data_IF_598900323324
#
_entry.id   IF_598900323324
#
_cell.length_a   1.000
_cell.length_b   1.000
_cell.length_c   1.000
_cell.angle_alpha   90.00
_cell.angle_beta   90.00
_cell.angle_gamma   90.00
#
_symmetry.space_group_name_H-M   'P 1'
#
loop_
_entity.id
_entity.type
_entity.pdbx_description
1 polymer ?
#
# COMPACT_ATOMS: atom_id res chain seq x y z
N UNK A 1 -14.53 -15.32 5.54
CA UNK A 1 -14.96 -13.93 5.50
C UNK A 1 -14.74 -13.42 7.17
N UNK A 2 -15.73 -14.49 8.13
CA UNK A 2 -15.64 -13.94 9.99
C UNK A 2 -14.16 -13.94 10.55
N UNK A 3 -13.65 -14.64 10.48
CA UNK A 3 -12.18 -14.80 11.15
C UNK A 3 -11.37 -13.55 10.53
N UNK A 4 -10.89 -12.73 9.27
CA UNK A 4 -10.74 -11.91 8.90
C UNK A 4 -10.73 -10.70 9.70
N UNK A 5 -12.39 -10.16 9.77
CA UNK A 5 -12.47 -9.14 10.77
C UNK A 5 -12.50 -9.41 11.78
N UNK A 6 -12.82 -10.05 12.78
CA UNK A 6 -12.42 -10.58 13.84
C UNK A 6 -10.98 -10.49 14.32
N UNK A 7 -10.21 -10.68 14.08
CA UNK A 7 -8.48 -10.68 13.64
C UNK A 7 -8.23 -9.24 13.61
N UNK A 8 -9.12 -8.56 12.96
CA UNK A 8 -9.06 -6.92 12.48
C UNK A 8 -9.67 -5.99 13.76
N UNK A 9 -10.95 -6.60 14.51
CA UNK A 9 -11.41 -6.08 15.42
C UNK A 9 -10.60 -6.49 16.55
N UNK A 10 -9.52 -7.14 16.90
CA UNK A 10 -9.45 -7.58 17.55
C UNK A 10 -7.77 -6.35 17.93
N UNK A 11 -6.74 -6.22 17.00
CA UNK A 11 -5.94 -5.75 16.80
C UNK A 11 -6.31 -4.24 16.83
N UNK A 12 -7.40 -3.85 16.33
CA UNK A 12 -7.98 -2.61 16.73
C UNK A 12 -8.18 -2.13 17.83
N UNK A 13 -8.69 -3.23 18.60
CA UNK A 13 -9.24 -2.68 20.21
C UNK A 13 -10.77 -2.29 19.92
N UNK A 14 -11.72 -3.13 18.96
CA UNK A 14 -12.96 -3.01 19.13
C UNK A 14 -13.20 -1.88 18.32
N UNK A 15 -12.32 -1.23 18.03
CA UNK A 15 -12.50 0.17 17.66
C UNK A 15 -13.19 0.08 15.11
N UNK A 16 -13.76 1.16 14.98
CA UNK A 16 -13.47 1.26 13.47
C UNK A 16 -12.28 0.23 12.60
N UNK A 17 -12.72 -0.89 12.40
CA UNK A 17 -11.73 -1.62 11.38
C UNK A 17 -11.29 -1.00 10.29
N UNK A 18 -11.98 -0.27 9.26
CA UNK A 18 -12.06 0.51 8.24
C UNK A 18 -10.56 0.99 7.70
N UNK A 19 -9.87 1.76 8.40
CA UNK A 19 -8.72 2.00 8.29
C UNK A 19 -7.71 1.21 8.29
N UNK A 20 -7.60 0.30 8.88
CA UNK A 20 -6.97 -1.32 8.89
C UNK A 20 -7.23 -1.98 7.72
N UNK A 21 -8.37 -2.12 7.57
CA UNK A 21 -8.72 -2.85 6.41
C UNK A 21 -8.19 -2.54 5.27
N UNK A 22 -8.28 -1.26 4.93
CA UNK A 22 -7.63 -0.61 3.63
C UNK A 22 -6.45 -0.69 3.52
N UNK A 23 -5.74 -0.65 4.37
CA UNK A 23 -4.14 -1.26 4.24
C UNK A 23 -3.97 -2.44 4.50
N UNK A 24 -4.48 -3.62 5.15
CA UNK A 24 -4.24 -4.88 5.09
C UNK A 24 -4.81 -5.43 3.81
N UNK A 25 -5.82 -5.16 3.05
CA UNK A 25 -6.29 -5.22 2.11
C UNK A 25 -5.07 -5.06 0.22
N UNK A 26 -4.13 -4.29 0.85
CA UNK A 26 -2.76 -3.56 -0.17
C UNK A 26 -1.53 -4.32 0.22
N UNK A 27 -1.74 -4.94 1.25
CA UNK A 27 -0.14 -5.95 1.81
C UNK A 27 -0.67 -7.40 1.89
N UNK A 28 0.88 -7.70 1.35
CA UNK A 28 1.02 -9.49 1.39
C UNK A 28 1.87 -9.56 2.41
N UNK A 29 2.50 -11.16 3.26
CA UNK A 29 3.30 -11.52 3.83
C UNK A 29 4.41 -12.00 2.96
N UNK A 30 5.67 -11.44 3.16
CA UNK A 30 6.62 -11.55 2.87
C UNK A 30 6.68 -13.19 2.31
N UNK A 31 6.89 -12.79 0.85
CA UNK A 31 6.88 -14.61 0.33
C UNK A 31 8.37 -15.11 0.59
N UNK A 32 8.17 -16.55 0.82
CA UNK A 32 9.19 -17.42 0.72
C UNK A 32 9.74 -17.40 2.50
N UNK A 33 10.58 -18.29 2.53
CA UNK A 33 10.82 -18.54 4.40
C UNK A 33 11.90 -17.22 4.84
N UNK A 34 11.71 -16.02 4.59
CA UNK A 34 12.27 -14.84 4.81
C UNK A 34 11.28 -14.31 5.91
N UNK A 35 10.50 -14.88 5.80
CA UNK A 35 9.68 -14.30 7.46
C UNK A 35 10.88 -14.57 8.42
N UNK A 36 11.40 -15.45 8.73
CA UNK A 36 12.18 -15.56 10.04
C UNK A 36 13.54 -14.70 10.45
N UNK A 37 13.92 -14.63 8.79
CA UNK A 37 15.52 -13.54 8.63
C UNK A 37 14.73 -12.17 8.86
N UNK A 38 13.82 -11.39 9.69
CA UNK A 38 13.34 -10.10 9.86
C UNK A 38 13.34 -10.27 11.45
N UNK A 39 14.06 -11.11 12.06
CA UNK A 39 13.81 -11.12 13.42
C UNK A 39 12.84 -11.68 14.44
N UNK A 40 12.08 -12.18 13.67
CA UNK A 40 11.10 -12.52 14.87
C UNK A 40 11.03 -14.47 14.23
N UNK A 41 11.20 -14.69 16.05
CA UNK A 41 11.09 -16.05 15.57
C UNK A 41 9.83 -16.62 16.19
N UNK A 42 9.21 -17.72 15.66
CA UNK A 42 8.03 -18.07 16.02
C UNK A 42 8.04 -19.35 16.32
N UNK A 43 7.21 -19.77 17.54
CA UNK A 43 7.52 -21.24 18.20
C UNK A 43 5.93 -21.34 17.96
N UNK A 44 5.34 -23.15 18.08
CA UNK A 44 4.16 -23.48 18.46
C UNK A 44 3.16 -22.65 19.43
N UNK A 45 3.94 -22.26 20.75
CA UNK A 45 3.30 -21.36 21.52
C UNK A 45 2.95 -20.19 20.95
N UNK A 46 3.62 -19.20 20.01
CA UNK A 46 3.83 -17.97 19.64
C UNK A 46 2.02 -17.86 18.80
N UNK A 47 2.10 -16.34 19.79
CA UNK A 47 0.46 -15.74 19.11
C UNK A 47 0.34 -15.53 17.81
N UNK A 48 -0.84 -16.00 17.63
CA UNK A 48 -0.91 -15.52 15.67
C UNK A 48 -1.88 -14.41 15.42
N UNK A 49 -1.38 -13.20 16.15
CA UNK A 49 -2.49 -12.39 16.50
C UNK A 49 -1.58 -10.79 15.74
N UNK A 50 -0.29 -10.86 14.93
CA UNK A 50 -0.06 -9.49 14.32
C UNK A 50 -0.73 -9.00 12.97
N UNK A 51 0.04 -8.22 12.52
CA UNK A 51 -0.85 -7.38 10.93
C UNK A 51 -0.46 -8.56 9.58
N UNK A 52 0.59 -9.54 9.60
CA UNK A 52 0.86 -10.45 8.87
C UNK A 52 0.05 -11.66 9.26
N UNK A 53 -0.40 -11.88 10.26
CA UNK A 53 -1.02 -13.21 10.61
C UNK A 53 -2.57 -12.44 10.57
N UNK A 54 -3.13 -11.32 9.88
CA UNK A 54 -4.48 -11.07 9.39
C UNK A 54 -3.94 -10.66 8.01
N UNK A 55 -2.88 -10.49 7.42
CA UNK A 55 -2.71 -10.08 5.21
C UNK A 55 -3.16 -11.66 4.59
N UNK A 56 -3.73 -11.55 3.76
CA UNK A 56 -3.95 -12.46 2.99
C UNK A 56 -2.77 -13.06 1.83
N UNK A 57 -3.00 -14.30 1.12
CA UNK A 57 -1.69 -14.52 0.74
C UNK A 57 -1.34 -13.75 -0.68
N UNK A 58 -2.55 -13.06 -1.43
CA UNK A 58 -2.63 -12.02 -2.16
C UNK A 58 -3.47 -10.95 -1.86
N UNK A 59 -3.64 -9.88 -2.80
CA UNK A 59 -3.93 -8.43 -2.32
C UNK A 59 -5.06 -8.55 -3.94
N UNK A 60 -6.08 -9.25 -3.55
CA UNK A 60 -7.03 -8.66 -4.64
C UNK A 60 -7.11 -7.10 -5.35
N UNK A 61 -7.72 -5.96 -4.11
CA UNK A 61 -7.21 -4.55 -3.78
C UNK A 61 -6.05 -4.31 -5.00
N UNK A 62 -4.60 -5.06 -5.00
CA UNK A 62 -3.88 -4.03 -5.41
C UNK A 62 -3.75 -4.95 -7.30
N UNK A 63 -4.69 -5.93 -6.95
CA UNK A 63 -4.67 -6.73 -8.34
C UNK A 63 -5.74 -5.79 -9.47
N UNK A 64 -6.97 -5.41 -8.50
CA UNK A 64 -7.34 -4.55 -9.00
C UNK A 64 -6.88 -3.01 -9.26
N UNK A 65 -6.40 -2.89 -8.33
CA UNK A 65 -5.42 -1.43 -8.77
C UNK A 65 -4.79 -1.48 -10.18
N UNK A 66 -3.74 -2.72 -10.43
CA UNK A 66 -3.00 -3.14 -11.30
C UNK A 66 -3.71 -2.85 -12.66
N UNK A 67 -5.37 -3.55 -12.46
CA UNK A 67 -5.75 -3.34 -13.98
C UNK A 67 -6.55 -2.33 -14.43
N UNK A 68 -6.45 -1.50 -13.20
CA UNK A 68 -7.14 0.04 -13.56
C UNK A 68 -6.18 1.16 -14.21
N UNK A 69 -4.36 1.07 -13.63
CA UNK A 69 -3.31 1.56 -14.07
C UNK A 69 -3.39 0.97 -15.70
N UNK A 70 -3.28 -0.32 -15.77
CA UNK A 70 -3.37 -0.83 -17.28
C UNK A 70 -4.22 -0.06 -17.93
N UNK A 71 -5.51 -0.10 -17.38
CA UNK A 71 -6.58 1.06 -18.12
C UNK A 71 -6.03 2.05 -19.00
N UNK A 72 -5.96 2.57 -17.60
CA UNK A 72 -5.41 4.20 -18.18
C UNK A 72 -4.14 4.30 -19.26
N UNK A 73 -3.40 3.43 -19.32
CA UNK A 73 -2.10 3.03 -19.59
C UNK A 73 -2.29 3.25 -21.28
N UNK A 74 -3.36 2.05 -21.51
CA UNK A 74 -4.38 1.58 -22.87
C UNK A 74 -5.02 2.68 -23.05
N UNK A 75 -5.90 3.65 -22.45
CA UNK A 75 -6.59 5.16 -23.12
C UNK A 75 -6.67 5.86 -21.90
N UNK A 76 -6.21 7.04 -21.98
CA UNK A 76 -6.39 7.94 -21.05
C UNK A 76 -7.46 8.83 -20.75
N UNK A 77 -8.92 8.14 -20.89
CA UNK A 77 -9.99 9.30 -20.77
C UNK A 77 -10.02 9.66 -19.01
N UNK A 78 -11.27 10.52 -18.92
CA UNK A 78 -11.30 10.86 -17.86
C UNK A 78 -11.83 9.67 -16.86
N UNK A 79 -12.73 8.84 -17.05
CA UNK A 79 -12.99 7.69 -16.26
C UNK A 79 -11.89 7.10 -15.74
N UNK A 80 -10.96 6.80 -16.98
CA UNK A 80 -9.94 5.64 -16.35
C UNK A 80 -8.87 6.70 -15.36
N UNK A 81 -8.53 7.34 -15.53
CA UNK A 81 -7.65 8.13 -14.63
C UNK A 81 -8.83 8.61 -13.35
N UNK A 82 -9.48 8.92 -13.21
CA UNK A 82 -10.72 8.91 -11.64
C UNK A 82 -10.66 7.88 -11.50
N UNK A 83 -10.43 6.72 -11.85
CA UNK A 83 -11.03 5.54 -11.46
C UNK A 83 -9.31 5.03 -10.89
N UNK A 84 -8.20 5.80 -11.08
CA UNK A 84 -7.11 5.53 -10.77
C UNK A 84 -7.08 6.38 -9.31
N UNK A 85 -6.95 7.62 -9.76
CA UNK A 85 -7.03 8.86 -8.44
C UNK A 85 -7.89 8.82 -7.69
N UNK A 86 -9.22 8.09 -7.79
CA UNK A 86 -9.93 8.06 -6.34
C UNK A 86 -9.53 7.01 -5.16
N UNK A 87 -8.91 5.86 -5.79
CA UNK A 87 -7.97 5.00 -4.87
C UNK A 87 -7.11 5.49 -4.01
N UNK A 88 -6.19 5.84 -5.52
CA UNK A 88 -5.23 6.95 -4.23
C UNK A 88 -5.21 7.89 -3.19
N UNK A 89 -6.41 9.19 -3.75
CA UNK A 89 -6.93 9.63 -2.79
C UNK A 89 -7.50 9.07 -1.10
N UNK A 90 -8.24 7.82 -1.97
CA UNK A 90 -8.56 7.30 -0.05
C UNK A 90 -7.52 6.56 0.53
N UNK A 91 -6.20 6.16 0.08
CA UNK A 91 -4.61 5.68 0.28
C UNK A 91 -3.68 6.76 1.22
N UNK A 92 -4.08 7.68 0.59
CA UNK A 92 -3.21 8.94 0.78
C UNK A 92 -3.85 9.53 2.15
N UNK A 93 -5.21 9.19 2.51
CA UNK A 93 -6.24 9.89 3.30
C UNK A 93 -5.99 8.68 4.50
N UNK A 94 -5.76 7.63 4.15
CA UNK A 94 -5.91 6.35 5.30
C UNK A 94 -4.79 6.28 6.52
N UNK A 95 -3.64 6.69 5.96
CA UNK A 95 -2.82 6.96 6.93
C UNK A 95 -2.83 7.57 8.35
N UNK A 96 -3.95 8.81 8.07
CA UNK A 96 -4.35 9.91 9.57
C UNK A 96 -5.49 9.09 10.38
N UNK A 97 -5.85 8.09 9.86
CA UNK A 97 -6.81 7.58 10.38
C UNK A 97 -6.58 6.44 11.05
N UNK A 98 -5.61 5.81 10.36
CA UNK A 98 -4.65 4.58 10.71
C UNK A 98 -3.95 4.70 12.22
N UNK A 99 -3.63 6.09 12.20
CA UNK A 99 -2.25 6.49 13.21
C UNK A 99 -2.96 6.57 14.21
N UNK A 100 -4.42 7.39 14.20
CA UNK A 100 -5.14 7.20 15.40
C UNK A 100 -5.38 5.94 16.19
N UNK A 101 -5.47 4.29 15.63
CA UNK A 101 -5.63 3.70 16.36
C UNK A 101 -4.45 3.14 16.25
N UNK A 102 -3.34 3.03 15.40
CA UNK A 102 -1.95 2.84 15.88
C UNK A 102 -1.12 3.49 17.54
N UNK A 103 -1.27 4.48 17.52
CA UNK A 103 -1.36 4.99 18.52
C UNK A 103 -1.62 4.77 20.40
N UNK A 104 -3.13 3.66 20.12
CA UNK A 104 -3.78 3.24 20.95
C UNK A 104 -3.37 1.71 20.99
N UNK A 105 -3.16 1.45 19.80
CA UNK A 105 -2.79 -0.61 19.69
C UNK A 105 -1.14 -0.69 19.38
N UNK A 106 -0.21 -1.15 20.83
CA UNK A 106 0.83 -1.24 19.91
C UNK A 106 1.37 -2.40 19.20
N UNK A 107 0.47 -3.39 19.05
CA UNK A 107 0.48 -4.40 17.67
C UNK A 107 0.18 -3.89 16.27
N UNK A 108 -0.24 -2.71 16.57
CA UNK A 108 0.15 -2.27 14.81
C UNK A 108 1.24 -1.30 14.49
N UNK A 109 2.03 -0.58 15.67
CA UNK A 109 3.68 0.09 15.20
C UNK A 109 4.17 -0.89 14.30
N UNK A 110 4.46 -1.83 14.16
CA UNK A 110 5.03 -2.44 13.25
C UNK A 110 5.18 -1.76 12.08
N UNK A 111 3.47 -1.39 10.96
CA UNK A 111 3.49 -0.83 9.80
C UNK A 111 3.47 0.74 9.96
N UNK A 112 3.52 1.19 10.97
CA UNK A 112 3.46 2.59 10.76
C UNK A 112 3.66 3.59 9.92
N UNK A 113 5.07 3.31 10.03
CA UNK A 113 6.16 3.46 8.66
C UNK A 113 5.32 3.26 6.99
N UNK A 114 4.96 1.86 7.09
CA UNK A 114 4.64 1.42 5.94
C UNK A 114 3.56 2.07 5.24
N UNK A 115 2.15 2.16 6.39
CA UNK A 115 1.23 3.41 6.28
C UNK A 115 1.52 4.40 5.93
N UNK A 116 2.48 5.18 5.99
CA UNK A 116 2.75 6.56 6.10
C UNK A 116 3.70 6.45 4.28
N UNK A 117 4.30 5.26 3.92
CA UNK A 117 5.14 4.66 2.44
C UNK A 117 3.96 4.55 1.28
N UNK A 118 3.04 4.22 1.78
CA UNK A 118 1.70 3.95 1.40
C UNK A 118 1.09 5.55 0.86
N UNK A 119 0.71 6.38 2.02
CA UNK A 119 0.81 7.84 1.44
C UNK A 119 1.86 8.62 0.51
N UNK A 120 2.77 8.29 0.80
CA UNK A 120 3.98 9.10 0.05
C UNK A 120 3.72 8.51 -1.38
N UNK A 121 3.87 7.44 -1.97
CA UNK A 121 3.45 6.93 -3.26
C UNK A 121 2.15 6.82 -3.61
N UNK A 122 1.46 7.02 -2.71
CA UNK A 122 -0.31 7.68 -3.56
C UNK A 122 -0.43 8.47 -3.92
N UNK A 123 0.73 9.91 -3.14
CA UNK A 123 0.94 11.17 -3.93
C UNK A 123 1.04 11.48 -4.99
N UNK A 124 2.76 10.41 -5.28
CA UNK A 124 3.14 10.10 -6.78
C UNK A 124 2.54 9.64 -7.71
N UNK A 125 1.90 8.52 -7.62
CA UNK A 125 0.53 8.08 -8.59
C UNK A 125 -0.16 8.72 -8.89
N UNK A 126 -0.54 9.52 -7.66
CA UNK A 126 -1.38 11.00 -8.73
C UNK A 126 -0.88 11.37 -9.08
N UNK A 127 0.18 12.15 -8.90
CA UNK A 127 1.04 13.09 -9.62
C UNK A 127 1.29 12.47 -11.33
N UNK A 128 1.85 11.44 -11.19
CA UNK A 128 2.26 10.30 -12.76
C UNK A 128 0.98 10.36 -13.34
N UNK A 129 -0.07 9.76 -12.44
CA UNK A 129 -1.20 9.88 -13.68
C UNK A 129 -1.79 11.14 -14.28
N UNK A 130 -1.66 12.26 -13.52
CA UNK A 130 -2.20 13.93 -13.49
C UNK A 130 -0.78 14.37 -14.95
N UNK A 131 0.14 14.06 -14.92
CA UNK A 131 1.28 13.91 -16.22
C UNK A 131 1.03 13.75 -17.21
N UNK A 132 0.35 11.86 -16.86
CA UNK A 132 0.37 11.16 -18.24
C UNK A 132 -0.61 11.53 -18.79
N UNK A 133 -1.95 11.79 -18.15
CA UNK A 133 -3.20 12.29 -18.72
C UNK A 133 -3.28 13.36 -19.06
N UNK A 134 -2.39 14.99 -19.11
CA UNK A 134 -2.22 15.78 -19.26
C UNK A 134 -1.10 16.03 -20.56
N UNK A 135 -0.33 14.71 -20.95
CA UNK A 135 0.95 14.83 -21.69
C UNK A 135 1.97 15.79 -21.44
N UNK A 136 1.78 15.70 -20.04
CA UNK A 136 2.93 16.79 -19.46
C UNK A 136 4.09 16.05 -18.87
N UNK A 137 5.43 16.51 -19.07
CA UNK A 137 6.97 15.98 -18.46
C UNK A 137 7.25 16.56 -17.19
N UNK A 138 7.65 15.52 -16.02
CA UNK A 138 7.78 16.08 -15.04
C UNK A 138 9.29 16.56 -15.64
N UNK A 139 10.22 16.79 -14.65
CA UNK A 139 11.23 17.07 -13.86
C UNK A 139 12.31 16.03 -13.84
N UNK A 140 13.26 15.88 -14.46
CA UNK A 140 14.78 14.51 -14.02
C UNK A 140 14.50 14.33 -12.80
N UNK A 141 14.47 15.59 -12.08
CA UNK A 141 14.54 15.45 -10.19
C UNK A 141 13.45 14.86 -9.53
N UNK A 142 12.25 15.13 -10.62
CA UNK A 142 10.80 14.41 -9.69
C UNK A 142 10.76 12.88 -10.14
N UNK A 143 11.45 12.47 -11.26
CA UNK A 143 10.87 11.03 -11.96
C UNK A 143 12.33 10.23 -11.23
N UNK A 144 13.06 10.83 -10.60
CA UNK A 144 14.66 10.17 -9.89
C UNK A 144 13.80 10.27 -8.87
N UNK A 145 13.79 10.99 -8.00
CA UNK A 145 12.84 11.16 -6.44
C UNK A 145 11.94 10.37 -6.26
N UNK A 146 11.10 10.06 -7.25
CA UNK A 146 9.57 8.81 -7.29
C UNK A 146 10.42 7.76 -7.35
N UNK A 147 10.93 7.36 -8.08
CA UNK A 147 11.65 5.52 -8.32
C UNK A 147 12.58 5.66 -6.70
N UNK A 148 13.34 6.42 -6.34
CA UNK A 148 13.99 6.11 -4.88
C UNK A 148 12.79 6.07 -3.92
N UNK A 149 11.78 6.91 -3.53
CA UNK A 149 10.54 6.45 -2.61
C UNK A 149 10.00 5.25 -2.52
N UNK A 150 9.59 4.86 -4.18
CA UNK A 150 9.54 3.89 -4.52
C UNK A 150 10.13 2.34 -3.80
N UNK A 151 11.13 2.70 -4.49
CA UNK A 151 12.18 1.83 -3.73
C UNK A 151 12.22 1.49 -2.16
N UNK A 152 12.33 2.81 -1.40
CA UNK A 152 12.26 2.95 -0.03
C UNK A 152 10.43 2.14 0.40
N UNK A 153 9.41 2.11 -0.31
CA UNK A 153 8.06 1.51 0.30
C UNK A 153 7.94 -0.18 0.02
N UNK A 154 9.21 -0.35 -0.83
CA UNK A 154 8.93 -1.71 -1.31
C UNK A 154 10.11 -2.66 -0.10
N UNK A 155 10.32 -1.74 0.46
CA UNK A 155 10.90 -2.45 1.66
C UNK A 155 10.24 -3.13 2.70
N UNK A 156 10.03 -4.45 2.92
CA UNK A 156 9.37 -4.78 4.07
C UNK A 156 9.01 -4.34 5.15
N UNK A 157 7.94 -3.87 6.27
CA UNK A 157 8.01 -3.99 7.62
C UNK A 157 6.66 -4.63 8.13
N UNK A 158 6.89 -5.03 9.45
CA UNK A 158 5.77 -6.18 9.92
C UNK A 158 6.09 -7.29 9.32
N UNK A 159 6.47 -7.88 8.42
CA UNK A 159 6.65 -9.17 7.95
C UNK A 159 5.60 -8.87 6.48
N UNK A 160 5.17 -7.79 6.21
CA UNK A 160 4.34 -7.70 4.96
C UNK A 160 4.69 -6.54 3.68
N UNK A 161 4.46 -6.78 2.75
CA UNK A 161 4.66 -5.72 1.57
C UNK A 161 3.89 -5.08 0.89
N UNK A 162 4.19 -4.07 0.45
CA UNK A 162 3.03 -2.96 0.17
C UNK A 162 2.96 -3.46 -1.75
N UNK A 163 1.54 -3.99 -1.58
CA UNK A 163 1.34 -4.91 -2.95
C UNK A 163 1.19 -3.42 -4.76
N UNK A 164 0.62 -2.82 -4.07
CA UNK A 164 0.53 -1.55 -5.25
C UNK A 164 1.95 -0.59 -5.47
N UNK A 165 2.85 -1.28 -4.66
CA UNK A 165 4.47 -0.27 -5.68
C UNK A 165 4.63 -0.51 -6.92
N UNK A 166 4.38 -1.57 -7.49
CA UNK A 166 4.91 -1.82 -9.03
C UNK A 166 4.00 -1.22 -9.44
N UNK A 167 2.53 -1.33 -9.53
CA UNK A 167 1.68 -0.48 -10.19
C UNK A 167 1.92 1.08 -10.42
N UNK A 168 2.53 1.40 -9.13
CA UNK A 168 2.83 2.70 -9.31
C UNK A 168 3.97 3.50 -10.18
N UNK A 169 4.63 2.53 -9.82
CA UNK A 169 5.84 2.52 -10.38
C UNK A 169 6.07 1.96 -12.25
N UNK A 170 5.22 1.33 -12.49
CA UNK A 170 4.37 1.42 -14.32
C UNK A 170 4.26 2.88 -14.35
N UNK A 171 3.16 3.48 -13.90
CA UNK A 171 2.88 4.77 -14.06
C UNK A 171 3.80 5.80 -13.84
N UNK A 172 4.66 5.91 -12.92
CA UNK A 172 5.78 6.82 -13.17
C UNK A 172 6.84 6.25 -14.48
N UNK A 173 6.98 5.24 -14.82
CA UNK A 173 7.89 5.09 -15.64
C UNK A 173 7.30 5.26 -17.11
N UNK A 174 5.68 5.20 -17.00
CA UNK A 174 4.99 5.71 -18.32
C UNK A 174 4.68 7.05 -18.94
N UNK A 175 5.59 8.32 -17.74
CA UNK A 175 6.31 9.39 -18.02
C UNK A 175 7.00 9.97 -18.27
N UNK A 176 7.68 10.53 -19.45
CA UNK A 176 8.57 10.80 -19.99
C UNK A 176 9.12 11.99 -18.98
N UNK A 177 10.19 11.98 -18.44
CA UNK A 177 11.46 12.75 -17.64
C UNK A 177 12.05 14.04 -19.13
N UNK A 178 11.44 15.44 -18.99
CA UNK A 178 12.48 16.16 -19.26
C UNK A 178 13.76 16.20 -19.69
#
# INVERSE_FOLDING_TARGET
RKNFEMMLRRLTGDRDITPLRTFIELVEPVKIYTRHHQGVKYTSSSPLTRVVDAARPESMAARDFARRVDSLLANPSEDNQAAVADLLKIWKRNHTALQAIINTSPALREIESLSQDLTTISEIGMAAGNYYSSRQKPSAAWHERSLELLEAARKPRGQVMLMVVDPIEKLVKAVEAE
#
